data_IF_733762512891
#
_entry.id   IF_733762512891
#
_cell.length_a   1.000
_cell.length_b   1.000
_cell.length_c   1.000
_cell.angle_alpha   90.00
_cell.angle_beta   90.00
_cell.angle_gamma   90.00
#
_symmetry.space_group_name_H-M   'P 1'
#
loop_
_entity.id
_entity.type
_entity.pdbx_description
1 polymer ?
#
# COMPACT_ATOMS: atom_id res chain seq x y z
N UNK A 1 3.62 20.65 31.02
CA UNK A 1 2.94 19.21 30.82
C UNK A 1 2.39 18.68 29.59
N UNK A 2 3.72 17.89 29.11
CA UNK A 2 3.65 17.41 27.85
C UNK A 2 3.66 15.48 27.61
N UNK A 3 3.33 15.21 26.90
CA UNK A 3 3.91 14.17 25.92
C UNK A 3 3.73 13.27 26.98
N UNK A 4 2.64 12.41 26.62
CA UNK A 4 2.54 11.02 26.44
C UNK A 4 2.80 10.32 24.91
N UNK A 5 3.86 10.09 24.81
CA UNK A 5 4.16 8.92 23.62
C UNK A 5 3.83 7.87 23.92
N UNK A 6 2.81 7.18 23.00
CA UNK A 6 2.49 5.77 23.27
C UNK A 6 3.08 4.84 22.47
N UNK A 7 4.49 4.25 23.40
CA UNK A 7 5.00 3.37 22.68
C UNK A 7 4.24 2.23 21.96
N UNK A 8 4.58 2.19 20.47
CA UNK A 8 3.97 0.95 19.90
C UNK A 8 4.99 -0.35 20.48
N UNK A 9 4.79 -1.84 20.55
CA UNK A 9 5.39 -2.37 20.83
C UNK A 9 6.75 -2.86 19.48
N UNK A 10 7.41 -2.24 19.75
CA UNK A 10 8.21 -3.22 18.76
C UNK A 10 8.23 -4.60 18.01
N UNK A 11 7.69 -4.85 16.73
CA UNK A 11 7.64 -6.24 16.38
C UNK A 11 9.04 -6.72 15.93
N UNK A 12 9.81 -6.91 17.27
CA UNK A 12 10.66 -7.84 17.15
C UNK A 12 10.10 -9.72 16.75
N UNK A 13 11.07 -10.14 16.47
CA UNK A 13 10.68 -11.86 16.46
C UNK A 13 10.24 -11.70 14.82
N UNK A 14 11.01 -11.89 13.81
CA UNK A 14 11.38 -12.90 12.78
C UNK A 14 12.47 -12.75 11.50
N UNK A 15 13.36 -12.24 12.29
CA UNK A 15 14.58 -12.27 10.79
C UNK A 15 15.11 -13.44 11.37
N UNK A 16 15.03 -14.69 10.40
CA UNK A 16 15.45 -16.00 11.00
C UNK A 16 17.18 -15.11 10.20
N UNK A 17 18.01 -15.68 11.05
CA UNK A 17 19.70 -15.52 10.74
C UNK A 17 20.28 -16.00 9.69
N UNK A 18 19.68 -15.63 8.24
CA UNK A 18 20.26 -15.72 7.34
C UNK A 18 21.76 -15.64 7.55
N UNK A 19 22.68 -16.29 8.31
CA UNK A 19 24.15 -16.22 8.05
C UNK A 19 24.59 -15.31 8.07
N UNK A 20 24.87 -14.35 8.98
CA UNK A 20 25.82 -13.40 9.37
C UNK A 20 27.44 -13.99 9.54
N UNK A 21 27.79 -14.15 7.81
CA UNK A 21 28.95 -14.21 7.53
C UNK A 21 30.01 -13.35 8.38
N UNK A 22 30.58 -13.82 9.61
CA UNK A 22 31.54 -13.27 10.42
C UNK A 22 32.81 -12.74 9.78
N UNK A 23 33.11 -13.23 8.82
CA UNK A 23 34.56 -13.25 7.70
C UNK A 23 34.21 -13.21 6.43
N UNK A 24 34.76 -11.95 5.33
CA UNK A 24 34.85 -11.25 4.75
C UNK A 24 35.20 -12.75 3.71
N UNK A 25 34.46 -13.20 2.29
CA UNK A 25 34.36 -14.16 1.75
C UNK A 25 35.63 -14.05 1.01
N UNK A 26 36.08 -12.58 0.38
CA UNK A 26 37.52 -12.11 0.04
C UNK A 26 38.89 -12.68 0.43
N UNK A 27 38.85 -12.04 1.95
CA UNK A 27 40.22 -11.73 2.66
C UNK A 27 40.05 -12.46 3.73
N UNK A 28 38.78 -13.19 4.05
CA UNK A 28 38.19 -13.30 5.88
C UNK A 28 38.50 -12.15 6.85
N UNK A 29 38.40 -11.03 6.57
CA UNK A 29 38.75 -9.85 7.60
C UNK A 29 37.40 -10.23 7.94
N UNK A 30 37.50 -9.02 9.20
CA UNK A 30 35.99 -8.55 10.13
C UNK A 30 35.00 -8.25 9.23
N UNK A 31 34.49 -8.82 9.09
CA UNK A 31 32.63 -7.82 8.37
C UNK A 31 31.81 -6.93 9.36
N UNK A 32 31.72 -5.41 9.65
CA UNK A 32 31.22 -4.90 10.36
C UNK A 32 30.00 -4.65 9.55
N UNK A 33 28.86 -4.35 10.46
CA UNK A 33 27.44 -3.58 9.84
C UNK A 33 27.64 -2.26 10.08
N UNK A 34 26.97 -1.53 9.18
CA UNK A 34 26.66 -0.43 9.13
C UNK A 34 25.31 0.36 8.27
N UNK A 35 24.29 0.63 9.44
CA UNK A 35 23.03 0.86 8.95
C UNK A 35 22.25 -0.43 7.44
N UNK A 36 22.40 0.01 6.91
CA UNK A 36 21.94 -0.89 5.07
C UNK A 36 23.00 -2.00 4.78
N UNK A 37 24.32 -1.01 4.98
CA UNK A 37 25.52 -2.14 4.47
C UNK A 37 26.38 -2.93 5.48
N UNK A 38 27.03 -4.04 4.85
CA UNK A 38 27.91 -4.91 5.17
C UNK A 38 29.90 -4.52 5.39
N UNK A 39 30.24 -4.34 5.86
CA UNK A 39 31.74 -3.45 4.84
C UNK A 39 32.75 -4.59 5.66
N UNK A 40 33.45 -4.95 4.83
CA UNK A 40 34.85 -5.85 5.47
C UNK A 40 35.70 -4.27 5.66
N UNK A 41 36.25 -4.44 6.85
CA UNK A 41 37.69 -3.31 7.53
C UNK A 41 38.90 -3.50 6.94
N UNK A 42 39.38 -4.29 6.28
CA UNK A 42 40.29 -5.09 6.39
C UNK A 42 40.56 -4.70 4.59
N UNK A 43 39.46 -5.12 3.26
CA UNK A 43 39.95 -5.03 2.76
C UNK A 43 38.59 -3.92 1.68
N UNK A 44 37.87 -2.92 2.24
CA UNK A 44 37.12 -2.39 1.91
C UNK A 44 35.75 -2.89 1.00
N UNK A 45 35.44 -4.37 1.00
CA UNK A 45 34.29 -5.18 0.28
C UNK A 45 33.03 -4.68 1.06
N UNK A 46 31.78 -4.26 0.26
CA UNK A 46 30.89 -4.24 1.01
C UNK A 46 29.47 -4.89 0.17
N UNK A 47 28.83 -5.38 1.08
CA UNK A 47 27.94 -6.30 0.79
C UNK A 47 26.60 -5.50 1.32
N UNK A 48 25.70 -4.90 0.55
CA UNK A 48 24.48 -3.77 0.75
C UNK A 48 23.91 -5.39 1.39
N UNK A 49 22.64 -4.87 2.03
CA UNK A 49 21.44 -5.61 2.91
C UNK A 49 20.14 -5.30 1.65
N UNK A 50 20.03 -6.53 1.47
CA UNK A 50 18.71 -6.21 0.77
C UNK A 50 17.98 -4.93 0.87
N UNK A 51 18.27 -3.83 0.38
CA UNK A 51 16.87 -2.65 0.46
C UNK A 51 15.62 -3.42 0.32
N UNK A 52 14.83 -3.01 1.80
CA UNK A 52 13.46 -3.55 1.80
C UNK A 52 13.14 -2.59 0.68
N UNK A 53 13.08 -3.17 -0.82
CA UNK A 53 12.09 -2.35 -1.49
C UNK A 53 10.51 -2.18 -1.06
N UNK A 54 10.50 -0.95 -1.12
CA UNK A 54 9.12 -0.16 -1.22
C UNK A 54 8.09 -1.59 -1.76
N UNK A 55 8.42 -2.15 -2.39
CA UNK A 55 7.53 -3.51 -2.79
C UNK A 55 7.21 -4.54 -1.32
N UNK A 56 8.07 -4.64 -0.79
CA UNK A 56 8.17 -5.93 0.36
C UNK A 56 7.45 -4.81 1.84
N UNK A 57 7.09 -3.57 1.66
CA UNK A 57 6.00 -2.82 2.65
C UNK A 57 4.53 -3.45 2.02
N UNK A 58 3.94 -4.66 2.92
CA UNK A 58 2.44 -5.05 2.85
C UNK A 58 1.52 -3.82 2.66
N UNK A 59 1.48 -3.41 1.49
CA UNK A 59 0.38 -2.20 1.28
C UNK A 59 -1.22 -2.92 1.02
N UNK A 60 -1.92 -2.39 2.43
CA UNK A 60 -3.77 -2.32 2.13
C UNK A 60 -3.61 -3.04 0.82
N UNK A 61 -4.75 -4.20 0.62
CA UNK A 61 -5.01 -4.87 -0.65
C UNK A 61 -6.39 -3.93 -0.50
N UNK A 62 -7.30 -3.18 0.07
CA UNK A 62 -8.03 -3.13 0.29
C UNK A 62 -7.86 -1.71 1.26
N UNK A 63 -8.52 -0.22 0.97
CA UNK A 63 -8.85 1.13 1.27
C UNK A 63 -10.17 1.33 2.04
N UNK A 64 -10.19 2.46 2.64
CA UNK A 64 -11.16 2.38 3.40
C UNK A 64 -11.33 4.45 2.94
N UNK A 65 -12.17 4.77 2.26
CA UNK A 65 -12.61 6.16 2.41
C UNK A 65 -13.54 6.87 2.75
N UNK A 66 -13.61 8.09 3.28
CA UNK A 66 -14.86 8.69 3.27
C UNK A 66 -15.78 9.51 2.46
N UNK A 67 -16.44 9.30 1.59
CA UNK A 67 -16.92 9.90 0.39
C UNK A 67 -17.66 10.87 0.41
N UNK A 68 -17.81 12.39 0.45
CA UNK A 68 -18.89 13.02 0.33
C UNK A 68 -19.55 12.76 -1.01
N UNK A 69 -20.82 12.84 -1.46
CA UNK A 69 -21.59 12.14 -2.53
C UNK A 69 -21.93 13.97 -3.06
N UNK A 70 -22.02 14.14 -4.27
CA UNK A 70 -22.53 15.13 -4.73
C UNK A 70 -23.73 16.20 -4.15
N UNK A 71 -24.92 15.27 -3.80
CA UNK A 71 -25.58 15.48 -2.55
C UNK A 71 -25.47 15.76 -1.06
N UNK A 72 -23.71 15.81 -0.97
CA UNK A 72 -23.50 16.48 0.53
C UNK A 72 -23.97 14.94 1.43
N UNK A 73 -24.37 13.94 1.15
CA UNK A 73 -24.45 12.10 1.61
C UNK A 73 -23.18 12.70 1.68
N UNK A 74 -22.63 11.69 3.51
CA UNK A 74 -21.14 10.71 3.40
C UNK A 74 -21.53 9.39 3.49
N UNK A 75 -20.54 8.59 2.61
CA UNK A 75 -20.13 7.13 2.61
C UNK A 75 -18.80 6.89 3.02
N UNK A 76 -18.82 5.82 3.79
CA UNK A 76 -17.41 5.02 4.14
C UNK A 76 -17.10 4.22 2.75
N UNK A 77 -16.38 3.95 1.71
CA UNK A 77 -16.46 2.89 1.10
C UNK A 77 -15.05 1.95 1.04
N UNK A 78 -15.00 0.95 1.30
CA UNK A 78 -14.29 -0.33 1.51
C UNK A 78 -14.04 -0.08 -0.04
N UNK A 79 -12.64 -0.62 -0.78
CA UNK A 79 -12.61 -0.86 -2.02
C UNK A 79 -11.41 -1.35 -2.37
N UNK A 80 -10.81 -2.57 -3.43
CA UNK A 80 -9.20 -2.65 -3.80
C UNK A 80 -9.14 -1.93 -5.37
N UNK A 81 -7.99 -1.75 -5.20
CA UNK A 81 -7.27 -1.18 -6.67
C UNK A 81 -7.10 -2.30 -7.46
N UNK A 82 -7.66 -2.24 -8.62
CA UNK A 82 -7.48 -3.03 -9.54
C UNK A 82 -6.71 -2.38 -10.53
N UNK A 83 -5.75 -3.20 -11.20
CA UNK A 83 -4.71 -3.12 -12.34
C UNK A 83 -3.69 -2.16 -11.95
N UNK A 84 -3.25 -1.95 -10.65
CA UNK A 84 -2.55 -1.49 -9.98
C UNK A 84 -0.54 -1.46 -10.81
N UNK A 85 -0.61 -1.90 -11.67
CA UNK A 85 0.60 -2.19 -12.33
C UNK A 85 0.56 -0.76 -13.22
N UNK A 86 -0.37 0.07 -13.56
CA UNK A 86 -0.32 1.21 -14.47
C UNK A 86 -0.33 1.89 -12.90
N UNK A 87 -0.18 2.14 -11.44
CA UNK A 87 0.39 2.68 -11.13
C UNK A 87 1.77 2.89 -10.79
N UNK A 88 2.15 1.87 -10.93
CA UNK A 88 3.63 2.28 -10.77
C UNK A 88 4.41 2.98 -11.78
N UNK A 89 5.48 3.56 -10.96
CA UNK A 89 6.07 4.22 -11.90
C UNK A 89 6.97 3.54 -12.96
N UNK A 90 6.90 2.33 -13.64
CA UNK A 90 6.92 2.12 -14.20
C UNK A 90 6.19 1.04 -15.33
N UNK A 91 5.67 1.45 -16.25
CA UNK A 91 5.10 0.63 -17.26
C UNK A 91 5.15 -0.21 -17.69
N UNK A 92 4.84 -1.85 -17.65
CA UNK A 92 5.48 -2.50 -18.08
C UNK A 92 5.23 -2.38 -19.61
N UNK A 93 5.88 -2.61 -20.47
CA UNK A 93 5.71 -2.43 -22.14
C UNK A 93 5.07 -3.70 -22.56
N UNK A 94 3.34 -3.29 -22.83
CA UNK A 94 2.53 -4.19 -23.28
C UNK A 94 1.33 -4.52 -22.41
N UNK A 95 1.20 -3.85 -20.92
CA UNK A 95 0.11 -4.09 -20.40
C UNK A 95 -0.72 -2.90 -21.33
N UNK A 96 -2.01 -3.61 -22.04
CA UNK A 96 -3.15 -2.75 -22.30
C UNK A 96 -3.50 -1.75 -21.46
N UNK A 97 -3.84 -0.40 -22.30
CA UNK A 97 -4.22 0.97 -21.40
C UNK A 97 -5.76 0.97 -20.39
N UNK A 98 -5.42 -0.69 -19.71
CA UNK A 98 -7.02 -0.65 -18.55
C UNK A 98 -6.74 0.20 -17.92
N UNK A 99 -6.71 1.45 -17.32
CA UNK A 99 -7.18 2.81 -16.38
C UNK A 99 -7.13 1.61 -15.36
N UNK A 100 -6.05 2.16 -14.39
CA UNK A 100 -6.54 1.69 -12.72
C UNK A 100 -7.64 2.09 -12.14
N UNK A 101 -8.60 1.13 -11.72
CA UNK A 101 -10.25 1.49 -11.12
C UNK A 101 -10.09 0.64 -9.30
N UNK A 102 -11.39 1.48 -9.15
CA UNK A 102 -11.58 0.83 -7.58
C UNK A 102 -12.61 0.02 -7.61
N UNK A 103 -12.60 -1.08 -7.47
CA UNK A 103 -13.67 -2.35 -7.12
C UNK A 103 -14.44 -2.16 -5.94
N UNK A 104 -15.09 -1.71 -6.13
CA UNK A 104 -16.46 -1.95 -4.33
C UNK A 104 -16.49 -3.08 -3.86
N UNK A 105 -15.88 -2.97 -2.41
CA UNK A 105 -15.82 -4.39 -1.61
C UNK A 105 -17.14 -4.35 -0.44
N UNK A 106 -16.99 -2.88 -0.21
CA UNK A 106 -18.19 -2.93 0.55
C UNK A 106 -18.08 -1.19 1.19
N UNK A 107 -19.82 -0.85 1.49
CA UNK A 107 -20.11 0.40 1.78
C UNK A 107 -21.05 0.68 2.73
N UNK A 108 -20.58 1.57 3.80
CA UNK A 108 -21.36 2.10 5.18
C UNK A 108 -21.68 3.27 4.91
N UNK A 109 -23.35 3.48 5.40
CA UNK A 109 -23.78 5.08 5.44
C UNK A 109 -25.19 5.14 5.29
N UNK A 110 -25.86 5.92 4.59
CA UNK A 110 -27.25 5.92 4.22
C UNK A 110 -27.39 5.10 2.88
N UNK A 111 -27.35 4.59 2.83
CA UNK A 111 -27.41 3.24 1.63
C UNK A 111 -28.62 3.18 1.03
N UNK A 112 -29.74 3.32 1.86
CA UNK A 112 -31.14 3.37 1.42
C UNK A 112 -31.70 4.49 0.73
N UNK A 113 -30.28 5.71 0.23
CA UNK A 113 -30.54 6.91 -0.33
C UNK A 113 -29.82 6.60 -1.50
N UNK A 114 -29.33 4.99 -2.27
CA UNK A 114 -28.87 4.82 -3.26
C UNK A 114 -29.27 3.91 -4.05
N UNK A 115 -30.83 3.39 -4.02
CA UNK A 115 -32.04 2.52 -4.64
C UNK A 115 -31.90 3.49 -5.94
N UNK A 116 -31.80 5.02 -6.36
CA UNK A 116 -32.00 5.08 -7.41
C UNK A 116 -30.44 5.69 -7.95
N UNK A 117 -30.67 4.62 -9.60
CA UNK A 117 -29.40 4.66 -10.38
C UNK A 117 -28.67 6.44 -10.67
N UNK A 118 -29.38 7.46 -10.37
CA UNK A 118 -28.96 8.97 -10.65
C UNK A 118 -28.18 8.83 -8.95
N UNK A 119 -28.32 8.61 -7.97
CA UNK A 119 -27.78 8.74 -6.59
C UNK A 119 -26.62 7.89 -6.73
N UNK A 120 -26.14 6.76 -7.29
CA UNK A 120 -25.38 5.78 -7.46
C UNK A 120 -24.26 6.23 -7.86
N UNK A 121 -25.12 7.04 -9.56
CA UNK A 121 -23.84 8.08 -10.39
C UNK A 121 -23.68 9.47 -9.73
N UNK A 122 -23.97 9.90 -8.64
CA UNK A 122 -23.88 11.33 -7.96
C UNK A 122 -22.28 10.42 -6.89
N UNK A 123 -22.83 9.68 -6.47
CA UNK A 123 -21.79 8.90 -5.33
C UNK A 123 -20.21 8.12 -6.62
N UNK A 124 -20.56 7.87 -7.11
CA UNK A 124 -19.51 7.26 -8.31
C UNK A 124 -18.77 8.65 -8.85
N UNK A 125 -19.12 9.71 -8.70
CA UNK A 125 -18.66 11.08 -9.55
C UNK A 125 -17.82 11.22 -8.57
N UNK A 126 -18.39 11.80 -6.99
CA UNK A 126 -17.98 12.19 -5.74
C UNK A 126 -16.56 10.98 -5.39
N UNK A 127 -16.81 9.91 -5.26
CA UNK A 127 -15.35 8.91 -5.25
C UNK A 127 -14.87 9.64 -6.32
N UNK A 128 -14.94 9.50 -7.79
CA UNK A 128 -13.63 9.71 -8.81
C UNK A 128 -13.34 11.23 -8.21
N UNK A 129 -13.53 12.35 -7.49
CA UNK A 129 -13.22 13.62 -7.48
C UNK A 129 -12.09 13.42 -6.08
N UNK A 130 -12.45 11.97 -5.46
CA UNK A 130 -11.60 12.00 -3.99
C UNK A 130 -10.16 11.77 -4.64
N UNK A 131 -10.69 10.22 -5.14
CA UNK A 131 -9.85 9.50 -5.58
C UNK A 131 -8.96 9.23 -6.67
N UNK A 132 -9.55 10.13 -7.64
CA UNK A 132 -8.99 10.10 -9.24
C UNK A 132 -9.16 8.66 -9.53
N UNK A 133 -9.81 7.53 -8.87
CA UNK A 133 -10.00 5.95 -10.16
C UNK A 133 -12.08 6.37 -9.77
N UNK A 134 -12.03 5.24 -11.19
CA UNK A 134 -13.66 4.86 -11.49
C UNK A 134 -13.71 3.75 -10.22
N UNK A 135 -15.08 4.25 -9.81
CA UNK A 135 -15.66 2.90 -8.79
C UNK A 135 -16.66 1.94 -9.69
N UNK A 136 -15.97 0.71 -9.32
CA UNK A 136 -17.09 -0.50 -9.97
C UNK A 136 -17.72 -1.24 -9.02
N UNK A 137 -18.55 -1.99 -9.31
CA UNK A 137 -19.12 -3.30 -8.63
C UNK A 137 -20.31 -3.06 -7.45
N UNK A 138 -20.28 -1.89 -7.33
CA UNK A 138 -20.88 -0.54 -6.22
C UNK A 138 -22.57 -1.77 -6.36
N UNK A 139 -23.04 -1.88 -7.08
CA UNK A 139 -24.09 -2.69 -7.42
C UNK A 139 -24.70 -4.03 -6.50
N UNK A 140 -22.67 -4.28 -6.85
CA UNK A 140 -23.12 -5.62 -5.95
C UNK A 140 -22.92 -5.38 -4.55
N UNK A 141 -21.83 -4.41 -4.32
CA UNK A 141 -21.48 -4.34 -2.70
C UNK A 141 -22.50 -3.79 -1.90
N UNK A 142 -24.16 -3.37 -2.35
CA UNK A 142 -25.31 -3.10 -2.39
C UNK A 142 -26.43 -4.04 -2.64
N UNK A 143 -26.27 -5.17 -2.44
CA UNK A 143 -27.12 -6.66 -2.75
C UNK A 143 -27.41 -6.92 -1.57
#
# INVERSE_FOLDING_TARGET
>A
MYQYFRETPLIEENIKSTTRASACPHCGGKMMLRSEEIICVMCGKTNYLPIKTLAAIPRPEYREELITSLDKTSFKIKYRIMNRALLSRLPEKGSGTIQPHASCVDISGPTRTLTAAHSRENLKKGFYRATGLRLKDLEEALS
#
